data_IF_335126262331
#
_entry.id   IF_335126262331
#
_cell.length_a   1.000
_cell.length_b   1.000
_cell.length_c   1.000
_cell.angle_alpha   90.00
_cell.angle_beta   90.00
_cell.angle_gamma   90.00
#
_symmetry.space_group_name_H-M   'P 1'
#
loop_
_entity.id
_entity.type
_entity.pdbx_description
1 polymer ?
#
# COMPACT_ATOMS: atom_id res chain seq x y z
N UNK A 1 -9.07 4.88 22.10
CA UNK A 1 -9.41 3.36 21.94
C UNK A 1 -8.92 2.76 21.23
N UNK A 2 -8.00 1.28 21.72
CA UNK A 2 -7.31 0.49 20.40
C UNK A 2 -8.20 -0.01 19.09
N UNK A 3 -7.56 0.17 18.48
CA UNK A 3 -8.65 -0.58 17.03
C UNK A 3 -7.79 -1.73 16.68
N UNK A 4 -7.91 -2.80 16.78
CA UNK A 4 -7.27 -3.97 16.80
C UNK A 4 -7.79 -5.17 16.37
N UNK A 5 -7.76 -4.99 14.58
CA UNK A 5 -7.93 -6.74 14.03
C UNK A 5 -7.80 -8.06 14.40
N UNK A 6 -8.55 -8.77 14.67
CA UNK A 6 -7.95 -10.15 15.12
C UNK A 6 -7.23 -10.99 14.46
N UNK A 7 -6.69 -10.54 12.79
CA UNK A 7 -6.37 -11.47 11.65
C UNK A 7 -6.63 -12.75 11.36
N UNK A 8 -6.17 -12.61 10.25
CA UNK A 8 -6.54 -13.59 9.28
C UNK A 8 -6.16 -14.89 9.32
N UNK A 9 -4.33 -15.26 9.49
CA UNK A 9 -3.52 -15.92 9.55
C UNK A 9 -3.69 -16.59 11.53
N UNK A 10 -3.36 -17.36 11.20
CA UNK A 10 -3.34 -18.13 12.69
C UNK A 10 -1.69 -18.15 13.27
N UNK A 11 -1.74 -17.44 14.03
CA UNK A 11 -0.40 -17.13 14.55
C UNK A 11 0.27 -18.72 15.72
N UNK A 12 1.77 -18.50 15.73
CA UNK A 12 1.93 -19.89 16.85
C UNK A 12 2.52 -19.05 17.69
N UNK A 13 2.83 -19.45 19.26
CA UNK A 13 3.03 -19.04 20.10
C UNK A 13 4.66 -18.21 19.85
N UNK A 14 4.75 -16.76 20.50
CA UNK A 14 5.89 -16.21 20.10
C UNK A 14 7.10 -16.41 21.02
N UNK A 15 7.98 -16.60 20.31
CA UNK A 15 9.24 -17.59 21.13
C UNK A 15 10.00 -16.66 21.87
N UNK A 16 9.21 -15.42 22.05
CA UNK A 16 10.29 -14.52 23.28
C UNK A 16 11.20 -14.26 23.64
N UNK A 17 11.69 -14.02 22.24
CA UNK A 17 12.97 -13.37 22.60
C UNK A 17 13.00 -12.17 22.50
N UNK A 18 14.26 -11.77 23.39
CA UNK A 18 14.53 -10.27 23.54
C UNK A 18 14.60 -9.19 22.18
N UNK A 19 13.53 -8.22 22.08
CA UNK A 19 13.26 -7.49 20.98
C UNK A 19 12.39 -5.85 21.59
N UNK A 20 12.31 -4.96 20.73
CA UNK A 20 11.33 -4.10 21.32
C UNK A 20 10.13 -4.56 20.92
N UNK A 21 8.84 -3.30 21.38
CA UNK A 21 7.76 -4.03 21.15
C UNK A 21 7.05 -3.35 19.67
N UNK A 22 7.88 -2.94 19.52
CA UNK A 22 7.81 -2.40 17.99
C UNK A 22 8.03 -3.57 16.83
N UNK A 23 9.32 -4.29 17.29
CA UNK A 23 9.75 -5.33 16.32
C UNK A 23 9.06 -6.04 16.41
N UNK A 24 8.29 -6.71 17.75
CA UNK A 24 7.06 -7.53 18.04
C UNK A 24 6.38 -7.35 17.45
N UNK A 25 5.01 -6.51 17.03
CA UNK A 25 4.18 -5.81 16.47
C UNK A 25 4.10 -5.86 15.00
N UNK A 26 5.79 -5.82 14.67
CA UNK A 26 5.79 -5.94 12.97
C UNK A 26 6.10 -7.09 12.67
N UNK A 27 6.34 -7.93 13.27
CA UNK A 27 6.53 -9.54 13.05
C UNK A 27 4.56 -10.08 12.84
N UNK A 28 4.26 -9.60 13.86
CA UNK A 28 2.69 -9.79 13.69
C UNK A 28 2.33 -9.37 12.70
N UNK A 29 2.74 -8.19 12.24
CA UNK A 29 1.92 -7.31 11.17
C UNK A 29 2.50 -8.24 9.72
N UNK A 30 3.98 -8.31 9.81
CA UNK A 30 3.96 -8.90 8.15
C UNK A 30 4.17 -10.13 8.39
N UNK A 31 3.86 -11.34 9.37
CA UNK A 31 3.23 -12.88 9.10
C UNK A 31 1.90 -12.57 9.10
N UNK A 32 1.18 -11.66 8.69
CA UNK A 32 -0.79 -11.26 8.46
C UNK A 32 -1.22 -10.43 7.29
N UNK A 33 0.30 -9.82 6.19
CA UNK A 33 0.22 -9.26 5.44
C UNK A 33 -0.66 -7.76 6.06
N UNK A 34 -0.84 -7.89 7.29
CA UNK A 34 -1.31 -6.91 7.79
C UNK A 34 -0.70 -4.97 7.67
N UNK A 35 -1.31 -4.28 8.61
CA UNK A 35 -0.89 -2.87 9.16
C UNK A 35 -0.74 -2.68 9.85
N UNK A 36 0.23 -1.98 10.38
CA UNK A 36 0.83 -1.35 11.83
C UNK A 36 0.74 -0.33 11.93
N UNK A 37 0.44 0.85 12.71
CA UNK A 37 0.03 2.86 12.60
C UNK A 37 -0.60 3.31 13.83
N UNK A 38 -0.26 4.60 13.81
CA UNK A 38 -0.81 5.33 14.98
C UNK A 38 -2.04 6.30 14.42
N UNK A 39 -3.17 6.60 14.63
CA UNK A 39 -4.01 6.85 14.19
C UNK A 39 -3.96 8.38 14.63
N UNK A 40 -4.66 9.41 14.19
CA UNK A 40 -4.73 10.96 14.10
C UNK A 40 -5.01 11.39 15.86
N UNK A 41 -5.40 10.05 16.54
CA UNK A 41 -6.36 10.22 17.77
C UNK A 41 -4.90 9.59 19.18
N UNK A 42 -4.06 8.99 18.24
CA UNK A 42 -2.70 8.92 18.97
C UNK A 42 -3.03 7.18 19.56
N UNK A 43 -3.79 6.56 19.16
CA UNK A 43 -4.00 4.88 19.19
C UNK A 43 -3.39 4.58 18.28
N UNK A 44 -2.77 3.10 18.77
CA UNK A 44 -2.25 2.04 17.74
C UNK A 44 -3.26 1.40 17.48
N UNK A 45 -3.46 1.27 16.00
CA UNK A 45 -3.99 0.60 14.96
C UNK A 45 -3.63 -0.82 14.41
N UNK A 46 -4.41 -2.15 14.35
CA UNK A 46 -3.59 -3.14 13.57
C UNK A 46 -4.74 -3.54 12.55
N UNK A 47 -4.84 -2.98 11.15
CA UNK A 47 -5.72 -3.63 10.36
C UNK A 47 -5.15 -4.95 9.48
N UNK A 48 -5.57 -6.53 9.69
CA UNK A 48 -5.70 -7.49 8.77
C UNK A 48 -6.07 -7.08 7.47
N UNK A 49 -5.59 -8.42 6.62
CA UNK A 49 -5.06 -8.05 5.12
C UNK A 49 -6.75 -8.41 4.40
N UNK A 50 -8.25 -8.17 4.96
CA UNK A 50 -8.61 -8.11 4.04
C UNK A 50 -9.00 -6.18 3.92
N UNK A 51 -8.85 -5.87 5.05
CA UNK A 51 -8.33 -4.32 5.21
C UNK A 51 -8.12 -3.72 4.37
N UNK A 52 -6.41 -4.25 4.05
CA UNK A 52 -5.36 -3.82 3.66
C UNK A 52 -5.42 -4.19 2.22
N UNK A 53 -5.88 -5.08 2.09
CA UNK A 53 -6.13 -5.29 0.28
C UNK A 53 -7.50 -4.91 0.07
N UNK A 54 -8.62 -4.57 0.62
CA UNK A 54 -9.87 -4.77 0.07
C UNK A 54 -10.29 -2.95 0.06
N UNK A 55 -9.78 -2.20 0.87
CA UNK A 55 -9.82 -0.81 1.43
C UNK A 55 -9.75 0.52 -0.37
N UNK A 56 -8.68 -0.19 -0.97
CA UNK A 56 -8.79 0.44 -2.78
C UNK A 56 -10.62 0.34 -3.21
N UNK A 57 -11.44 -0.82 -2.61
CA UNK A 57 -12.58 -0.71 -3.47
C UNK A 57 -13.72 0.47 -2.33
N UNK A 58 -13.34 1.12 -1.64
CA UNK A 58 -14.07 2.17 -1.02
C UNK A 58 -14.72 3.41 -1.66
N UNK A 59 -14.99 4.34 -1.06
CA UNK A 59 -15.54 5.45 -1.87
C UNK A 59 -14.20 6.33 -2.44
N UNK A 60 -14.43 6.20 -3.62
CA UNK A 60 -12.90 7.38 -4.09
C UNK A 60 -12.85 8.97 -3.99
N UNK A 61 -12.25 9.22 -3.93
CA UNK A 61 -11.84 10.81 -4.26
C UNK A 61 -10.63 10.84 -5.20
N UNK A 62 -11.86 11.93 -6.23
CA UNK A 62 -10.93 11.90 -7.28
C UNK A 62 -9.97 13.23 -7.56
N UNK A 63 -8.35 13.37 -8.06
CA UNK A 63 -7.82 14.16 -8.32
C UNK A 63 -7.38 14.03 -9.47
N UNK A 64 -7.74 15.22 -10.17
CA UNK A 64 -7.41 15.46 -11.83
C UNK A 64 -6.98 17.15 -12.44
N UNK A 65 -6.16 17.53 -13.04
CA UNK A 65 -5.76 18.57 -13.75
C UNK A 65 -6.34 19.09 -15.26
N UNK A 66 -7.91 18.35 -15.48
CA UNK A 66 -8.44 18.71 -16.25
C UNK A 66 -9.73 19.78 -16.16
N UNK A 67 -9.63 19.98 -14.77
CA UNK A 67 -10.70 21.26 -14.31
C UNK A 67 -11.84 20.21 -14.01
N UNK A 68 -11.95 18.97 -14.07
CA UNK A 68 -13.02 18.14 -13.36
C UNK A 68 -12.13 17.23 -12.13
N UNK A 69 -13.01 17.04 -10.88
CA UNK A 69 -12.60 16.98 -9.61
C UNK A 69 -11.59 17.82 -8.94
N UNK A 70 -11.14 17.26 -7.97
CA UNK A 70 -10.27 18.13 -7.18
C UNK A 70 -8.70 18.39 -7.82
N UNK A 71 -8.20 19.49 -8.15
CA UNK A 71 -7.24 19.87 -8.48
C UNK A 71 -5.85 19.48 -7.93
N UNK A 72 -4.73 18.90 -8.32
CA UNK A 72 -3.17 19.02 -7.56
C UNK A 72 -2.58 19.61 -7.76
N UNK A 73 -1.12 20.36 -7.16
CA UNK A 73 -0.29 20.75 -7.69
C UNK A 73 1.05 20.44 -8.34
N UNK A 74 1.15 18.91 -7.70
CA UNK A 74 1.94 17.75 -8.23
C UNK A 74 1.63 16.46 -7.90
N UNK A 75 1.80 15.32 -8.80
CA UNK A 75 1.87 14.24 -8.71
C UNK A 75 3.24 13.27 -9.27
N UNK A 76 3.32 12.31 -8.92
CA UNK A 76 4.98 12.18 -9.15
C UNK A 76 4.60 10.65 -9.70
N UNK A 77 4.43 10.74 -11.10
CA UNK A 77 4.41 9.65 -11.74
C UNK A 77 5.56 8.65 -11.83
N UNK A 78 5.67 7.44 -12.19
CA UNK A 78 7.06 6.66 -12.36
C UNK A 78 6.67 5.30 -13.04
N UNK A 79 7.79 5.16 -13.87
CA UNK A 79 7.79 4.07 -14.23
C UNK A 79 9.08 3.24 -14.45
N UNK A 80 9.40 2.03 -13.48
CA UNK A 80 10.75 1.60 -13.37
C UNK A 80 10.11 0.02 -12.66
N UNK A 81 11.13 -0.79 -12.39
CA UNK A 81 11.13 -2.11 -11.94
C UNK A 81 11.56 -2.08 -10.71
N UNK A 82 11.46 -0.70 -9.64
CA UNK A 82 12.16 -0.81 -8.20
C UNK A 82 10.95 -1.40 -7.49
N UNK A 83 9.48 -1.79 -7.98
CA UNK A 83 8.65 -2.38 -7.41
C UNK A 83 8.46 -4.13 -7.66
N UNK A 84 9.07 -4.52 -9.08
CA UNK A 84 9.02 -5.62 -9.16
C UNK A 84 9.68 -6.65 -8.27
N UNK A 85 9.21 -7.71 -7.87
CA UNK A 85 9.42 -8.76 -6.93
C UNK A 85 8.93 -10.27 -7.72
N UNK A 86 9.94 -10.77 -8.31
CA UNK A 86 9.86 -12.21 -9.12
C UNK A 86 10.08 -13.40 -8.53
N UNK A 87 10.50 -12.97 -7.42
CA UNK A 87 11.31 -14.22 -6.61
C UNK A 87 10.66 -13.71 -5.08
N UNK A 88 10.26 -14.73 -4.28
CA UNK A 88 10.02 -14.62 -2.70
C UNK A 88 10.34 -15.67 -2.20
N UNK A 89 11.53 -15.49 -1.09
CA UNK A 89 11.61 -16.60 0.06
C UNK A 89 11.41 -16.63 1.29
N UNK A 90 10.11 -17.43 1.84
CA UNK A 90 9.17 -16.53 3.14
C UNK A 90 9.62 -17.81 3.91
N UNK A 91 10.22 -17.54 5.35
CA UNK A 91 10.08 -18.56 6.58
C UNK A 91 9.64 -18.27 7.62
N UNK A 92 8.33 -19.70 7.93
CA UNK A 92 8.17 -18.69 9.66
C UNK A 92 9.48 -19.42 10.60
N UNK A 93 8.97 -19.31 11.77
CA UNK A 93 10.28 -19.17 12.96
C UNK A 93 10.03 -21.01 13.38
N UNK A 94 11.25 -21.49 13.23
CA UNK A 94 11.45 -22.89 13.00
C UNK A 94 11.32 -23.97 11.92
N UNK A 95 10.35 -23.59 11.12
CA UNK A 95 9.85 -24.00 9.74
C UNK A 95 11.39 -23.79 8.64
N UNK A 96 10.73 -24.29 7.73
CA UNK A 96 11.81 -24.67 6.62
C UNK A 96 11.70 -23.48 5.41
N UNK A 97 12.47 -22.71 4.31
CA UNK A 97 12.30 -21.47 3.74
C UNK A 97 11.13 -22.42 2.50
N UNK A 98 10.12 -21.16 2.32
CA UNK A 98 9.25 -21.85 0.94
C UNK A 98 9.59 -20.20 0.01
N UNK A 99 10.28 -21.28 -1.27
CA UNK A 99 10.25 -20.30 -2.78
C UNK A 99 9.01 -20.22 -3.53
N UNK A 100 8.70 -18.96 -3.77
CA UNK A 100 7.94 -18.85 -4.86
C UNK A 100 8.53 -18.29 -6.40
N UNK A 101 8.52 -17.94 -7.35
CA UNK A 101 9.25 -17.89 -8.61
C UNK A 101 7.99 -17.11 -9.84
N UNK A 102 8.08 -16.72 -10.14
CA UNK A 102 7.91 -16.46 -11.77
C UNK A 102 9.00 -16.02 -13.00
N UNK A 103 9.09 -17.32 -13.64
CA UNK A 103 10.31 -17.69 -14.65
C UNK A 103 10.01 -16.23 -16.05
N UNK A 104 8.85 -16.46 -16.24
CA UNK A 104 8.35 -15.34 -16.93
C UNK A 104 8.85 -13.95 -17.36
N UNK A 105 8.30 -13.44 -15.69
CA UNK A 105 8.88 -12.23 -15.20
C UNK A 105 10.69 -12.02 -15.16
N UNK A 106 11.16 -13.17 -14.38
CA UNK A 106 12.74 -13.24 -14.69
C UNK A 106 13.74 -12.96 -15.97
N UNK A 107 13.24 -13.60 -17.06
CA UNK A 107 13.54 -13.68 -17.79
C UNK A 107 13.46 -12.43 -18.97
N UNK A 108 12.62 -11.60 -18.07
CA UNK A 108 12.08 -10.52 -18.70
C UNK A 108 12.84 -9.05 -18.02
N UNK A 109 12.84 -9.09 -16.67
CA UNK A 109 13.32 -7.86 -15.92
C UNK A 109 14.30 -8.36 -14.78
N UNK A 110 15.45 -9.64 -15.02
CA UNK A 110 15.86 -9.98 -14.35
C UNK A 110 15.41 -11.03 -12.71
N UNK A 111 16.03 -11.55 -12.12
CA UNK A 111 16.02 -11.69 -10.27
C UNK A 111 15.92 -10.39 -9.83
N UNK A 112 14.63 -10.04 -9.27
CA UNK A 112 14.30 -9.12 -8.08
C UNK A 112 13.54 -10.32 -7.28
N UNK A 113 14.62 -10.03 -5.45
CA UNK A 113 14.04 -10.96 -4.64
C UNK A 113 13.36 -10.18 -3.57
N UNK A 114 12.35 -10.76 -3.02
CA UNK A 114 12.18 -10.62 -1.60
C UNK A 114 12.26 -11.19 -0.87
N UNK A 115 12.57 -11.47 0.27
CA UNK A 115 13.02 -12.12 1.36
C UNK A 115 12.66 -12.10 3.20
N UNK A 116 11.56 -13.22 3.77
CA UNK A 116 11.26 -12.55 4.98
C UNK A 116 11.41 -13.91 5.73
N UNK A 117 11.93 -13.79 7.04
CA UNK A 117 12.05 -15.19 8.07
C UNK A 117 11.73 -14.76 9.30
N UNK A 118 11.42 -15.71 9.79
CA UNK A 118 10.95 -15.91 11.62
C UNK A 118 9.93 -15.55 11.56
N UNK A 119 8.58 -15.63 10.56
CA UNK A 119 7.30 -15.30 10.85
C UNK A 119 6.90 -16.09 11.48
N UNK A 120 5.32 -15.48 12.19
CA UNK A 120 4.42 -16.41 13.21
C UNK A 120 3.44 -17.42 12.66
N UNK A 121 3.37 -17.38 11.11
CA UNK A 121 2.33 -17.81 11.07
C UNK A 121 3.09 -19.55 11.35
N UNK A 122 1.71 -20.37 11.01
CA UNK A 122 1.56 -22.08 11.81
C UNK A 122 2.65 -22.64 11.16
N UNK A 123 2.09 -22.91 9.96
CA UNK A 123 2.81 -23.50 8.81
C UNK A 123 3.33 -23.01 7.82
N UNK A 124 4.40 -24.06 7.17
CA UNK A 124 4.96 -23.38 5.67
C UNK A 124 4.28 -23.83 4.82
N UNK A 125 2.95 -24.31 5.03
CA UNK A 125 1.92 -24.30 3.66
C UNK A 125 1.36 -22.39 3.66
N UNK A 126 1.51 -21.74 4.62
CA UNK A 126 1.04 -20.42 4.95
C UNK A 126 2.21 -19.58 4.60
N UNK A 127 3.33 -20.08 4.30
CA UNK A 127 4.73 -19.12 4.03
C UNK A 127 4.70 -19.29 2.82
N UNK A 128 4.56 -20.61 1.73
CA UNK A 128 4.33 -20.55 0.49
C UNK A 128 3.26 -20.16 -0.01
N UNK A 129 1.98 -19.80 0.50
CA UNK A 129 0.95 -19.25 0.10
C UNK A 129 1.41 -17.88 -0.10
N UNK A 130 2.11 -16.92 0.96
CA UNK A 130 2.73 -15.47 1.50
C UNK A 130 3.36 -15.85 -0.17
N UNK A 131 4.66 -16.36 -0.01
CA UNK A 131 5.39 -16.46 -1.14
C UNK A 131 4.47 -16.19 -2.88
N UNK A 132 4.35 -16.85 -3.11
CA UNK A 132 3.12 -16.66 -3.99
C UNK A 132 2.20 -15.46 -4.29
N UNK A 133 1.67 -14.77 -3.65
CA UNK A 133 0.51 -13.98 -3.43
C UNK A 133 1.57 -12.76 -3.73
N UNK A 134 3.16 -12.58 -2.77
CA UNK A 134 3.59 -11.47 -3.09
C UNK A 134 4.06 -11.81 -4.59
N UNK A 135 4.81 -12.97 -5.02
CA UNK A 135 5.16 -12.58 -6.68
C UNK A 135 3.94 -11.94 -7.45
N UNK A 136 2.85 -13.27 -7.28
CA UNK A 136 1.83 -12.44 -8.38
C UNK A 136 1.21 -11.58 -8.20
N UNK A 137 1.44 -10.26 -7.35
CA UNK A 137 1.15 -9.02 -7.55
C UNK A 137 2.22 -8.20 -7.82
N UNK A 138 3.42 -8.80 -7.48
CA UNK A 138 4.96 -7.92 -8.13
C UNK A 138 5.51 -8.52 -8.70
N UNK A 139 5.37 -9.40 -9.92
CA UNK A 139 5.72 -9.63 -10.97
C UNK A 139 6.08 -9.01 -12.11
N UNK A 140 5.26 -7.82 -12.16
CA UNK A 140 5.01 -7.22 -13.18
C UNK A 140 5.33 -5.65 -13.28
N UNK A 141 5.55 -4.65 -13.86
CA UNK A 141 5.88 -3.32 -13.59
C UNK A 141 4.23 -2.84 -14.13
N UNK A 142 4.02 -1.60 -13.59
CA UNK A 142 3.27 -0.30 -14.44
C UNK A 142 3.90 1.17 -13.71
N UNK A 143 2.57 2.11 -14.82
CA UNK A 143 2.67 3.26 -14.36
C UNK A 143 2.14 3.37 -13.36
N UNK A 144 3.05 4.18 -12.47
CA UNK A 144 2.22 4.39 -10.87
C UNK A 144 2.33 5.77 -10.26
N UNK A 145 1.66 6.31 -9.36
CA UNK A 145 1.66 7.25 -8.97
C UNK A 145 2.10 7.47 -7.79
N UNK A 146 3.43 7.36 -7.15
CA UNK A 146 4.05 7.57 -5.86
C UNK A 146 3.38 8.31 -5.08
N UNK A 147 3.08 9.74 -5.17
CA UNK A 147 1.95 10.40 -4.64
C UNK A 147 1.76 11.57 -4.73
N UNK A 148 0.93 12.53 -4.66
CA UNK A 148 0.33 13.80 -5.06
C UNK A 148 0.61 14.93 -4.00
N UNK A 149 0.52 15.86 -4.58
CA UNK A 149 0.78 17.51 -3.59
C UNK A 149 -0.61 18.54 -3.86
N UNK A 150 -0.56 19.01 -2.64
CA UNK A 150 -1.62 19.48 -2.85
C UNK A 150 -1.52 20.88 -1.92
N UNK A 151 -1.49 21.90 -2.74
CA UNK A 151 -1.57 23.46 -2.48
C UNK A 151 -2.26 24.21 -1.76
N UNK A 152 -2.85 24.32 -0.09
CA UNK A 152 -3.67 24.69 0.72
C UNK A 152 -3.66 26.19 0.51
N UNK A 153 -2.70 26.74 0.22
CA UNK A 153 -2.71 27.98 0.20
C UNK A 153 -3.14 28.82 -1.52
N UNK A 154 -3.54 27.67 -1.91
CA UNK A 154 -4.19 27.94 -3.67
C UNK A 154 -5.64 28.61 -3.37
N UNK A 155 -6.00 30.01 -4.28
CA UNK A 155 -7.39 30.53 -3.46
C UNK A 155 -8.30 29.64 -4.66
N UNK A 156 -9.75 29.99 -3.82
CA UNK A 156 -10.76 29.07 -3.93
C UNK A 156 -10.06 27.87 -4.19
N UNK A 157 -9.99 26.93 -3.11
CA UNK A 157 -9.29 25.31 -3.19
C UNK A 157 -10.26 24.56 -2.23
N UNK A 158 -11.46 25.04 -1.78
CA UNK A 158 -12.27 24.28 -0.93
C UNK A 158 -12.26 22.72 -0.56
N UNK A 159 -12.38 22.57 -1.53
CA UNK A 159 -12.60 21.18 -1.91
C UNK A 159 -11.10 20.20 -1.49
N UNK A 160 -10.11 20.84 -2.17
CA UNK A 160 -8.55 20.44 -1.36
C UNK A 160 -8.59 20.54 -0.51
N UNK A 161 -9.12 21.57 0.71
CA UNK A 161 -8.74 21.50 1.61
C UNK A 161 -9.60 20.56 2.46
N UNK A 162 -10.75 20.35 2.01
CA UNK A 162 -11.51 19.58 2.52
C UNK A 162 -11.28 18.10 2.27
N UNK A 163 -10.83 17.61 1.27
CA UNK A 163 -9.75 16.38 1.10
C UNK A 163 -8.57 16.23 1.70
N UNK A 164 -7.54 17.09 1.85
CA UNK A 164 -6.42 17.14 2.61
C UNK A 164 -6.19 17.12 4.12
N UNK A 165 -7.46 17.07 4.74
CA UNK A 165 -7.48 16.98 6.31
C UNK A 165 -8.35 16.12 6.91
N UNK A 166 -9.52 15.95 5.62
CA UNK A 166 -10.31 14.23 5.85
C UNK A 166 -9.59 12.76 5.06
N UNK A 167 -8.63 12.80 4.38
CA UNK A 167 -8.01 11.94 4.02
C UNK A 167 -7.28 11.45 4.94
N UNK A 168 -6.94 10.30 5.17
CA UNK A 168 -5.73 9.50 5.69
C UNK A 168 -5.53 7.76 5.62
N UNK A 169 -4.77 7.24 6.37
CA UNK A 169 -4.05 6.07 5.80
C UNK A 169 -5.43 4.93 5.17
N UNK A 170 -4.94 4.38 4.26
CA UNK A 170 -6.19 3.27 3.41
C UNK A 170 -7.14 4.52 2.65
N UNK A 171 -7.42 5.14 2.46
CA UNK A 171 -8.38 6.11 1.98
C UNK A 171 -8.09 5.93 0.64
N UNK A 172 -8.98 5.50 -0.59
CA UNK A 172 -8.59 5.19 -2.08
C UNK A 172 -8.59 6.36 -2.80
N UNK A 173 -8.32 6.89 -3.47
CA UNK A 173 -7.88 8.13 -4.19
C UNK A 173 -7.70 7.93 -5.69
N UNK A 174 -8.13 8.45 -6.47
CA UNK A 174 -8.13 8.40 -8.22
C UNK A 174 -6.52 9.83 -8.68
N UNK A 175 -6.43 9.49 -9.14
CA UNK A 175 -5.25 10.29 -9.99
C UNK A 175 -5.36 10.38 -11.11
N UNK A 176 -5.75 11.36 -12.50
CA UNK A 176 -5.70 11.67 -13.43
C UNK A 176 -4.75 12.55 -13.37
N UNK A 177 -3.95 12.42 -14.78
CA UNK A 177 -3.36 13.22 -15.58
C UNK A 177 -3.09 13.56 -16.93
N UNK A 178 -3.07 14.64 -17.50
CA UNK A 178 -3.37 14.66 -19.28
C UNK A 178 -2.00 15.01 -19.21
N UNK A 179 -1.33 14.18 -20.44
CA UNK A 179 -0.60 13.98 -20.68
C UNK A 179 -0.32 14.80 -22.62
N UNK A 180 0.92 15.59 -22.32
CA UNK A 180 1.15 16.09 -23.76
C UNK A 180 0.68 14.91 -24.87
N UNK A 181 -0.38 15.85 -25.88
CA UNK A 181 -0.68 14.92 -26.72
C UNK A 181 -2.31 14.04 -26.18
N UNK A 182 -3.27 14.09 -25.40
CA UNK A 182 -4.13 14.05 -24.97
C UNK A 182 -4.37 12.47 -24.57
N UNK A 183 -3.59 11.72 -24.12
CA UNK A 183 -4.05 10.69 -23.57
C UNK A 183 -4.01 11.13 -21.95
N UNK A 184 -4.28 10.25 -21.01
CA UNK A 184 -4.22 10.21 -19.41
C UNK A 184 -3.53 9.41 -19.28
N UNK A 185 -2.98 9.46 -17.87
CA UNK A 185 -2.19 8.61 -17.08
C UNK A 185 -3.59 8.41 -15.67
N UNK A 186 -4.26 7.07 -15.39
CA UNK A 186 -5.16 7.14 -14.57
C UNK A 186 -5.11 5.85 -13.89
N UNK A 187 -4.91 6.46 -12.33
CA UNK A 187 -4.77 5.27 -11.38
C UNK A 187 -5.64 5.28 -10.14
N UNK A 188 -6.20 4.44 -9.98
CA UNK A 188 -6.76 4.14 -8.16
C UNK A 188 -5.30 3.77 -7.27
N UNK A 189 -5.38 4.14 -6.19
CA UNK A 189 -4.38 3.99 -5.02
C UNK A 189 -5.04 4.12 -3.90
N UNK A 190 -4.15 3.61 -2.74
CA UNK A 190 -4.65 4.18 -1.41
C UNK A 190 -3.47 4.92 -0.74
N UNK A 191 -3.51 5.66 0.14
CA UNK A 191 -2.73 6.42 0.94
C UNK A 191 -1.81 5.89 1.92
N UNK A 192 -0.74 6.03 1.95
CA UNK A 192 0.05 5.47 2.84
C UNK A 192 1.00 6.34 3.40
N UNK A 193 0.25 7.69 3.47
CA UNK A 193 1.14 8.65 4.12
C UNK A 193 0.68 9.73 4.20
N UNK A 194 0.43 10.40 4.75
CA UNK A 194 0.17 12.02 5.23
C UNK A 194 1.27 13.20 5.54
N UNK A 195 1.75 14.02 4.45
CA UNK A 195 3.11 14.85 5.24
C UNK A 195 2.35 16.22 5.29
N UNK A 196 2.48 16.90 6.03
CA UNK A 196 2.17 18.50 6.22
C UNK A 196 3.17 19.57 6.10
N UNK A 197 3.44 20.41 5.45
CA UNK A 197 4.58 21.42 5.42
C UNK A 197 3.78 22.54 5.64
N UNK A 198 4.12 23.55 6.48
CA UNK A 198 3.93 24.86 6.71
C UNK A 198 4.88 25.62 6.68
N UNK A 199 4.82 26.74 6.56
CA UNK A 199 5.54 27.67 6.07
C UNK A 199 4.73 28.69 6.29
N UNK A 200 5.03 30.35 7.00
CA UNK A 200 3.93 31.53 7.13
C UNK A 200 2.98 31.72 5.86
N UNK A 201 3.89 31.31 4.21
CA UNK A 201 3.40 31.78 3.01
C UNK A 201 3.15 30.14 2.46
N UNK A 202 2.97 29.45 3.08
CA UNK A 202 2.77 27.74 2.63
C UNK A 202 1.95 26.86 3.34
N UNK A 203 1.19 26.30 2.36
CA UNK A 203 0.58 24.87 3.55
C UNK A 203 0.95 24.10 2.07
N UNK A 204 1.26 23.36 2.41
CA UNK A 204 1.21 21.92 1.44
C UNK A 204 1.20 20.49 2.35
N UNK A 205 0.29 19.70 1.63
CA UNK A 205 -0.18 18.20 1.78
C UNK A 205 0.26 17.36 0.89
N UNK A 206 1.34 16.60 1.18
CA UNK A 206 1.84 15.36 0.51
C UNK A 206 1.53 13.80 0.86
N UNK A 207 0.38 13.43 0.01
CA UNK A 207 0.01 11.97 0.19
C UNK A 207 1.17 11.26 -0.45
N UNK A 208 1.77 10.40 -0.15
CA UNK A 208 2.44 9.04 -0.62
C UNK A 208 1.25 8.06 -0.79
N UNK A 209 1.28 7.55 -1.99
CA UNK A 209 0.25 7.03 -2.48
C UNK A 209 1.12 5.59 -3.08
N UNK A 210 0.04 4.14 -2.80
CA UNK A 210 0.31 2.82 -3.52
C UNK A 210 -0.38 1.89 -3.77
N UNK A 211 -0.33 0.73 -5.00
CA UNK A 211 -0.84 -0.47 -5.01
C UNK A 211 -1.24 -1.10 -3.62
N UNK A 212 -2.67 -1.95 -3.94
CA UNK A 212 -2.31 -2.95 -2.42
C UNK A 212 -1.06 -3.51 -2.42
N UNK A 213 -0.42 -3.89 -1.23
CA UNK A 213 0.47 -5.20 -1.36
C UNK A 213 0.45 -6.44 -1.77
N UNK A 214 -0.82 -6.80 -2.22
CA UNK A 214 -1.19 -8.31 -2.40
C UNK A 214 -2.66 -7.45 -3.48
N UNK A 215 -2.68 -8.34 -4.46
CA UNK A 215 -4.32 -8.64 -5.26
C UNK A 215 -5.05 -9.28 -4.10
N UNK A 216 -6.48 -8.74 -4.57
CA UNK A 216 -7.62 -9.59 -3.17
C UNK A 216 -8.92 -9.32 -4.68
N UNK A 217 -9.50 -10.37 -4.62
CA UNK A 217 -10.64 -10.85 -4.98
C UNK A 217 -11.92 -9.37 -4.53
N UNK A 218 -12.53 -8.38 -5.05
CA UNK A 218 -13.18 -7.34 -5.23
C UNK A 218 -14.61 -7.35 -5.77
N UNK A 219 -15.71 -7.95 -5.23
CA UNK A 219 -16.76 -8.41 -6.25
C UNK A 219 -17.22 -6.80 -6.60
N UNK A 220 -17.75 -6.00 -7.39
CA UNK A 220 -18.16 -5.00 -7.89
C UNK A 220 -17.51 -3.38 -7.87
N UNK A 221 -16.03 -4.15 -8.47
CA UNK A 221 -14.87 -3.12 -8.45
C UNK A 221 -15.09 -1.99 -9.39
N UNK A 222 -14.73 -1.18 -9.78
CA UNK A 222 -14.40 -0.51 -10.70
C UNK A 222 -13.22 0.00 -10.84
N UNK A 223 -12.27 -0.23 -9.82
CA UNK A 223 -10.69 0.40 -9.91
C UNK A 223 -9.73 -0.32 -10.51
N UNK A 224 -9.88 -1.27 -11.08
CA UNK A 224 -8.82 -2.48 -11.95
C UNK A 224 -8.04 -3.05 -11.25
N UNK A 225 -8.36 -3.33 -9.60
CA UNK A 225 -7.82 -4.54 -9.27
C UNK A 225 -8.77 -5.04 -8.38
N UNK A 226 -8.27 -6.69 -8.22
CA UNK A 226 -9.89 -7.38 -8.20
C UNK A 226 -9.63 -8.38 -9.47
N UNK A 227 -10.42 -9.62 -9.77
CA UNK A 227 -11.20 -9.71 -10.50
C UNK A 227 -12.77 -10.11 -10.42
#
# INVERSE_FOLDING_TARGET
MRDIDAGLTTLQADPGTARTSLDAMQTVTDSEYGALYVSADGNFVFQDRNVTAGSIGGTVTTFNDNGTGISYANAIWKLDDTLVFNSAQISRAGGTPQTAINQASIDKYFIHSYNLQNLLMQTDAEALDYAQAYVASRAETSIRCDGIELDLYSPNYDTGIVAALSLDFFDPIRVVTTQPGGSTLDKTLQIFGVANTITPNSFRVFFTTLEPVIDALILDNTSGYGL
#
